data_IF_166342629312
#
_entry.id   IF_166342629312
#
_cell.length_a   1.000
_cell.length_b   1.000
_cell.length_c   1.000
_cell.angle_alpha   90.00
_cell.angle_beta   90.00
_cell.angle_gamma   90.00
#
_symmetry.space_group_name_H-M   'P 1'
#
loop_
_entity.id
_entity.type
_entity.pdbx_description
1 polymer ?
#
# COMPACT_ATOMS: atom_id res chain seq x y z
N UNK A 1 11.75 12.97 -13.55
CA UNK A 1 11.14 11.59 -12.78
C UNK A 1 9.88 11.94 -12.83
N UNK A 2 9.21 10.72 -13.35
CA UNK A 2 7.63 10.37 -13.90
C UNK A 2 7.41 9.16 -12.50
N UNK A 3 6.17 8.78 -12.52
CA UNK A 3 5.96 7.57 -12.26
C UNK A 3 6.46 6.45 -12.69
N UNK A 4 6.10 6.12 -13.67
CA UNK A 4 6.57 5.72 -15.29
C UNK A 4 8.27 5.02 -15.25
N UNK A 5 8.81 6.51 -15.26
CA UNK A 5 10.13 6.39 -15.05
C UNK A 5 10.90 5.28 -13.68
N UNK A 6 9.62 5.65 -12.69
CA UNK A 6 10.60 5.11 -11.13
C UNK A 6 9.84 3.28 -11.58
N UNK A 7 8.72 3.41 -11.94
CA UNK A 7 8.16 2.05 -12.13
C UNK A 7 9.25 1.19 -13.14
N UNK A 8 9.61 1.80 -13.77
CA UNK A 8 10.94 1.01 -14.87
C UNK A 8 11.81 0.59 -13.82
N UNK A 9 12.10 1.64 -13.10
CA UNK A 9 12.99 1.19 -12.03
C UNK A 9 12.90 0.26 -10.85
N UNK A 10 11.58 0.37 -10.66
CA UNK A 10 11.47 -0.71 -9.37
C UNK A 10 10.95 -2.10 -9.94
N UNK A 11 11.11 -2.02 -11.11
CA UNK A 11 10.88 -3.63 -12.36
C UNK A 11 11.47 -3.53 -13.22
N UNK A 12 13.35 -3.82 -13.49
CA UNK A 12 13.49 -3.23 -14.62
C UNK A 12 13.48 -4.56 -15.32
N UNK A 13 13.00 -6.04 -14.92
CA UNK A 13 13.34 -7.30 -15.50
C UNK A 13 11.46 -7.37 -16.33
N UNK A 14 10.26 -6.37 -16.07
CA UNK A 14 9.52 -7.13 -17.10
C UNK A 14 9.32 -5.77 -18.01
N UNK A 15 9.16 -6.90 -19.73
CA UNK A 15 9.27 -6.10 -20.37
C UNK A 15 7.99 -5.14 -20.82
N UNK A 16 7.92 -3.52 -20.79
CA UNK A 16 7.14 -2.85 -21.80
C UNK A 16 6.02 -3.29 -22.56
N UNK A 17 5.76 -4.13 -23.34
CA UNK A 17 4.78 -4.74 -23.79
C UNK A 17 4.33 -6.01 -22.98
N UNK A 18 4.69 -6.37 -22.00
CA UNK A 18 4.26 -7.77 -21.21
C UNK A 18 3.20 -7.58 -20.33
N UNK A 19 2.25 -9.00 -20.65
CA UNK A 19 1.07 -9.19 -20.25
C UNK A 19 1.06 -8.56 -18.31
N UNK A 20 2.07 -8.91 -17.93
CA UNK A 20 2.46 -8.72 -16.28
C UNK A 20 2.73 -6.99 -16.03
N UNK A 21 4.06 -6.22 -16.91
CA UNK A 21 3.64 -5.21 -17.10
C UNK A 21 1.81 -4.41 -16.72
N UNK A 22 1.87 -4.65 -18.34
CA UNK A 22 0.08 -3.94 -18.19
C UNK A 22 -0.54 -4.14 -17.68
N UNK A 23 -0.70 -5.36 -16.97
CA UNK A 23 -1.79 -5.30 -15.49
C UNK A 23 -0.85 -4.89 -14.20
N UNK A 24 0.09 -4.86 -14.00
CA UNK A 24 0.57 -3.71 -13.07
C UNK A 24 -0.14 -2.61 -12.94
N UNK A 25 -0.18 -1.91 -14.02
CA UNK A 25 0.41 -0.11 -14.69
C UNK A 25 -1.34 -0.15 -14.47
N UNK A 26 -2.63 -1.03 -15.03
CA UNK A 26 -3.63 -0.81 -14.93
C UNK A 26 -4.20 -0.55 -13.36
N UNK A 27 -3.24 -1.84 -12.65
CA UNK A 27 -3.68 -1.56 -11.33
C UNK A 27 -3.70 -0.55 -10.71
N UNK A 28 -2.38 0.30 -11.21
CA UNK A 28 -1.59 1.66 -10.57
C UNK A 28 -2.48 2.52 -10.93
N UNK A 29 -3.49 2.80 -11.85
CA UNK A 29 -4.34 3.87 -12.42
C UNK A 29 -5.73 3.64 -11.10
N UNK A 30 -6.08 2.95 -10.78
CA UNK A 30 -6.63 2.95 -9.61
C UNK A 30 -6.62 2.07 -8.82
N UNK A 31 -6.16 3.17 -7.44
CA UNK A 31 -5.43 2.74 -6.24
C UNK A 31 -6.60 1.51 -5.22
N UNK A 32 -8.52 1.90 -5.75
CA UNK A 32 -8.82 1.46 -5.09
C UNK A 32 -8.81 -0.19 -5.40
N UNK A 33 -8.66 0.06 -6.44
CA UNK A 33 -8.57 -1.55 -7.23
C UNK A 33 -7.10 -2.27 -6.48
N UNK A 34 -5.95 -1.57 -6.39
CA UNK A 34 -4.89 -2.15 -5.57
C UNK A 34 -5.29 -2.09 -4.30
N UNK A 35 -5.92 -1.51 -3.32
CA UNK A 35 -6.65 -1.96 -1.90
C UNK A 35 -7.55 -3.05 -1.70
N UNK A 36 -8.68 -3.49 -2.98
CA UNK A 36 -9.51 -4.59 -2.69
C UNK A 36 -8.81 -6.04 -3.83
N UNK A 37 -7.71 -5.36 -4.02
CA UNK A 37 -6.84 -6.46 -4.45
C UNK A 37 -6.65 -7.26 -3.25
N UNK A 38 -5.30 -6.00 -2.13
CA UNK A 38 -4.79 -6.70 -0.86
C UNK A 38 -6.02 -7.06 -0.10
N UNK A 39 -7.12 -6.61 -0.16
CA UNK A 39 -8.23 -7.05 1.02
C UNK A 39 -8.47 -8.54 0.74
N UNK A 40 -8.22 -8.76 -0.92
CA UNK A 40 -9.06 -10.36 -0.65
C UNK A 40 -7.78 -11.15 -0.76
N UNK A 41 -6.84 -10.53 -0.80
CA UNK A 41 -5.48 -11.23 -0.13
C UNK A 41 -5.13 -11.63 1.33
N UNK A 42 -5.57 -10.81 2.40
CA UNK A 42 -5.66 -10.91 3.62
C UNK A 42 -6.79 -11.58 4.00
N UNK A 43 -8.27 -11.55 3.36
CA UNK A 43 -8.93 -12.35 3.85
C UNK A 43 -8.94 -13.93 2.84
N UNK A 44 -7.53 -14.54 2.81
CA UNK A 44 -7.43 -15.74 1.84
C UNK A 44 -8.42 -16.09 0.74
N UNK A 45 -9.27 -14.96 0.08
CA UNK A 45 -10.22 -15.21 -1.07
C UNK A 45 -9.42 -16.29 -2.24
N UNK A 46 -9.99 -16.94 -3.07
CA UNK A 46 -9.54 -17.99 -3.97
C UNK A 46 -9.69 -17.02 -5.13
N UNK A 47 -10.61 -16.00 -5.20
CA UNK A 47 -10.61 -15.26 -6.71
C UNK A 47 -10.85 -14.17 -6.20
N UNK A 48 -10.26 -12.91 -7.14
CA UNK A 48 -10.85 -11.52 -6.93
C UNK A 48 -11.04 -11.33 -9.04
N UNK A 49 -12.47 -10.44 -9.42
CA UNK A 49 -12.56 -10.03 -10.36
C UNK A 49 -12.91 -8.60 -10.49
N UNK A 50 -11.79 -8.16 -10.87
CA UNK A 50 -12.60 -6.83 -11.36
C UNK A 50 -12.94 -6.50 -13.14
N UNK A 51 -14.05 -5.88 -13.45
CA UNK A 51 -14.56 -5.62 -14.40
C UNK A 51 -14.61 -4.12 -14.48
N UNK A 52 -13.82 -3.37 -15.04
CA UNK A 52 -14.05 -1.83 -15.48
C UNK A 52 -15.61 -1.50 -16.49
N UNK A 53 -15.90 -0.51 -15.73
CA UNK A 53 -17.53 -0.04 -17.24
C UNK A 53 -16.26 0.21 -18.25
N UNK A 54 -15.61 0.25 -18.89
CA UNK A 54 -14.98 0.18 -19.92
C UNK A 54 -13.35 -0.35 -19.88
N UNK A 55 -13.35 -1.29 -20.79
CA UNK A 55 -11.72 -2.13 -20.91
C UNK A 55 -11.91 -3.33 -20.26
N UNK A 56 -10.87 -4.00 -19.87
CA UNK A 56 -10.85 -5.43 -19.71
C UNK A 56 -10.85 -5.63 -18.47
N UNK A 57 -11.60 -6.84 -18.05
CA UNK A 57 -11.80 -7.32 -16.85
C UNK A 57 -10.24 -7.85 -16.43
N UNK A 58 -9.89 -7.81 -15.17
CA UNK A 58 -8.66 -8.59 -14.45
C UNK A 58 -9.55 -9.72 -14.01
N UNK A 59 -8.08 -10.96 -13.76
CA UNK A 59 -9.41 -11.53 -13.13
C UNK A 59 -7.71 -12.39 -12.22
N UNK A 60 -7.84 -12.65 -11.13
CA UNK A 60 -6.45 -13.23 -10.03
C UNK A 60 -7.06 -14.24 -9.75
N UNK A 61 -6.58 -15.27 -9.75
CA UNK A 61 -6.80 -16.40 -8.93
C UNK A 61 -5.88 -16.94 -8.06
N UNK A 62 -6.36 -17.37 -6.79
CA UNK A 62 -5.16 -17.75 -5.90
C UNK A 62 -5.40 -18.99 -5.43
N UNK A 63 -4.42 -19.82 -5.74
CA UNK A 63 -4.10 -21.27 -5.25
C UNK A 63 -3.13 -21.35 -4.64
N UNK A 64 -3.99 -21.28 -3.43
CA UNK A 64 -3.18 -21.43 -1.89
C UNK A 64 -2.49 -22.23 -1.65
N UNK A 65 -2.74 -23.56 -2.02
CA UNK A 65 -2.05 -24.50 -1.54
C UNK A 65 -0.53 -25.03 -2.82
N UNK A 66 -0.45 -24.07 -3.89
CA UNK A 66 0.62 -24.24 -4.55
C UNK A 66 1.29 -23.45 -4.64
N UNK A 67 0.90 -22.02 -3.34
CA UNK A 67 1.25 -20.93 -3.41
C UNK A 67 1.88 -20.25 -4.95
N UNK A 68 0.86 -20.47 -5.51
CA UNK A 68 0.92 -19.69 -6.95
C UNK A 68 -0.68 -18.95 -7.54
N UNK A 69 -0.26 -17.50 -8.18
CA UNK A 69 -1.36 -16.68 -8.42
C UNK A 69 -1.45 -16.98 -9.89
N UNK A 70 -2.59 -16.87 -10.60
CA UNK A 70 -2.37 -16.96 -11.69
C UNK A 70 -3.47 -15.43 -12.40
N UNK A 71 -2.84 -14.97 -13.46
CA UNK A 71 -3.48 -13.34 -13.67
C UNK A 71 -4.02 -13.90 -15.36
N UNK A 72 -5.33 -13.43 -15.41
CA UNK A 72 -5.85 -13.30 -16.88
C UNK A 72 -6.50 -11.86 -16.81
N UNK A 73 -6.42 -11.61 -18.37
CA UNK A 73 -6.83 -10.27 -18.86
C UNK A 73 -6.97 -10.57 -20.62
N UNK A 74 -8.02 -10.67 -21.34
CA UNK A 74 -8.02 -10.48 -22.61
C UNK A 74 -7.33 -11.95 -23.55
N UNK A 75 -8.28 -12.77 -22.56
CA UNK A 75 -7.93 -14.69 -23.16
C UNK A 75 -6.34 -14.57 -23.07
N UNK A 76 -5.43 -13.97 -22.67
CA UNK A 76 -4.20 -14.46 -21.91
C UNK A 76 -3.95 -14.89 -20.48
N UNK A 77 -3.15 -15.42 -20.37
CA UNK A 77 -2.72 -16.09 -18.49
C UNK A 77 -0.98 -15.95 -18.34
N UNK A 78 -0.79 -15.60 -16.98
CA UNK A 78 0.57 -15.83 -16.49
C UNK A 78 0.31 -16.12 -14.91
N UNK A 79 0.85 -16.97 -15.30
CA UNK A 79 1.30 -17.66 -13.62
C UNK A 79 2.18 -17.12 -13.18
N UNK A 80 2.50 -17.11 -11.82
CA UNK A 80 3.39 -16.36 -11.07
C UNK A 80 3.80 -17.23 -9.59
N UNK A 81 4.64 -17.13 -8.59
CA UNK A 81 4.49 -17.41 -6.98
C UNK A 81 3.75 -16.01 -6.49
N UNK A 82 3.30 -16.19 -5.94
CA UNK A 82 2.73 -15.31 -4.94
C UNK A 82 3.41 -14.54 -4.04
N UNK A 83 4.89 -14.56 -3.44
CA UNK A 83 5.63 -13.86 -2.91
C UNK A 83 5.71 -12.67 -4.38
N UNK A 84 6.27 -13.32 -5.33
CA UNK A 84 6.66 -12.45 -6.22
C UNK A 84 5.39 -11.47 -6.80
N UNK A 85 3.90 -12.24 -6.66
CA UNK A 85 2.76 -11.62 -6.83
C UNK A 85 3.20 -10.08 -5.42
N UNK A 86 3.06 -10.53 -4.47
CA UNK A 86 2.92 -9.28 -3.47
C UNK A 86 3.89 -8.38 -3.33
N UNK A 87 5.07 -8.85 -3.61
CA UNK A 87 5.94 -8.33 -4.27
C UNK A 87 5.98 -7.03 -5.10
N UNK A 88 5.41 -7.32 -6.27
CA UNK A 88 4.97 -6.85 -6.93
C UNK A 88 3.54 -5.41 -6.88
N UNK A 89 2.97 -5.96 -5.84
CA UNK A 89 1.93 -5.37 -5.69
C UNK A 89 2.44 -3.84 -4.33
N UNK A 90 3.33 -4.43 -3.35
CA UNK A 90 4.11 -3.48 -2.90
C UNK A 90 4.88 -2.19 -3.68
N UNK A 91 5.70 -2.89 -4.92
CA UNK A 91 6.07 -1.88 -5.38
C UNK A 91 4.99 -0.91 -6.23
N UNK A 92 3.71 -1.88 -6.54
CA UNK A 92 2.88 -0.56 -6.80
C UNK A 92 2.34 0.75 -6.45
N UNK A 93 2.50 0.03 -4.85
CA UNK A 93 2.02 0.87 -3.50
C UNK A 93 3.48 2.18 -3.47
N UNK A 94 4.46 1.61 -3.23
CA UNK A 94 5.31 2.55 -3.20
C UNK A 94 5.53 3.36 -4.50
N UNK A 95 5.54 3.05 -5.51
CA UNK A 95 5.39 3.97 -7.24
C UNK A 95 4.46 4.94 -7.05
N UNK A 96 2.97 4.50 -6.91
CA UNK A 96 2.04 5.77 -7.37
C UNK A 96 1.29 5.50 -6.19
N UNK A 97 1.28 5.25 -5.29
CA UNK A 97 0.80 6.38 -3.88
C UNK A 97 0.86 7.46 -3.51
N UNK A 98 0.65 8.13 -3.13
CA UNK A 98 0.32 9.61 -3.04
C UNK A 98 1.37 9.54 -1.77
N UNK A 99 2.13 10.30 -2.06
CA UNK A 99 3.39 10.59 -0.11
C UNK A 99 2.72 12.02 0.54
N UNK A 100 1.78 11.59 0.99
CA UNK A 100 1.37 12.72 1.76
C UNK A 100 2.27 13.83 2.69
N UNK A 101 1.98 15.13 2.53
CA UNK A 101 2.56 15.77 3.17
C UNK A 101 2.71 15.70 4.80
N UNK A 102 3.90 15.83 5.78
CA UNK A 102 3.57 16.48 7.13
C UNK A 102 2.76 17.36 7.48
N UNK A 103 2.16 16.67 8.54
CA UNK A 103 0.84 17.84 8.96
C UNK A 103 -0.74 17.40 8.22
N UNK A 104 -0.59 16.71 7.11
CA UNK A 104 -1.75 16.06 7.02
C UNK A 104 -2.86 15.65 7.61
N UNK A 105 -3.78 15.06 7.96
CA UNK A 105 -5.01 14.43 8.68
C UNK A 105 -5.64 13.50 7.91
N UNK A 106 -5.80 12.35 8.12
CA UNK A 106 -6.11 11.26 7.20
C UNK A 106 -6.81 10.39 8.30
N UNK A 107 -8.46 9.91 7.81
CA UNK A 107 -9.13 9.13 8.32
C UNK A 107 -8.23 7.41 7.92
N UNK A 108 -8.01 6.94 9.43
CA UNK A 108 -7.69 5.37 9.10
C UNK A 108 -8.91 4.21 8.85
N UNK A 109 -9.25 3.38 8.17
CA UNK A 109 -10.23 2.56 7.97
C UNK A 109 -10.42 1.53 9.11
N UNK A 110 -10.64 1.57 10.09
CA UNK A 110 -11.17 0.78 11.61
C UNK A 110 -11.29 -0.92 11.23
N UNK A 111 -11.66 -0.97 10.07
CA UNK A 111 -12.01 -2.51 9.64
C UNK A 111 -10.84 -3.12 9.33
N UNK A 112 -9.47 -2.26 8.56
CA UNK A 112 -8.28 -2.97 7.91
C UNK A 112 -7.54 -2.86 9.50
N UNK A 113 -7.70 -2.60 10.27
CA UNK A 113 -6.45 -1.88 11.76
C UNK A 113 -6.90 -3.44 12.62
N UNK A 114 -5.66 -3.18 13.28
CA UNK A 114 -5.62 -4.37 14.28
C UNK A 114 -6.82 -3.75 15.47
N UNK A 115 -7.01 -5.15 16.30
CA UNK A 115 -7.98 -4.77 17.36
C UNK A 115 -7.56 -3.88 18.74
N UNK A 116 -6.42 -3.54 18.70
CA UNK A 116 -5.45 -3.31 19.24
C UNK A 116 -5.62 -1.52 19.48
N UNK A 117 -5.29 -1.24 17.69
CA UNK A 117 -5.50 0.39 17.51
C UNK A 117 -7.07 0.68 17.80
N UNK A 118 -8.03 -0.39 17.31
CA UNK A 118 -9.17 -0.58 17.50
C UNK A 118 -10.29 0.27 18.80
N UNK A 119 -9.84 -0.57 19.57
CA UNK A 119 -9.72 -0.07 20.86
C UNK A 119 -9.46 1.25 21.55
N UNK A 120 -8.27 1.32 21.15
CA UNK A 120 -7.45 2.64 21.80
C UNK A 120 -8.78 3.94 21.14
N UNK A 121 -8.97 3.67 19.55
CA UNK A 121 -10.46 5.02 19.37
C UNK A 121 -11.86 4.44 19.58
N UNK A 122 -12.26 3.41 19.58
CA UNK A 122 -13.26 3.10 20.36
C UNK A 122 -13.83 3.45 21.58
N UNK A 123 -12.79 3.53 22.44
CA UNK A 123 -12.46 3.93 24.00
C UNK A 123 -12.63 5.85 23.61
N UNK A 124 -12.69 6.44 22.86
CA UNK A 124 -13.34 7.87 22.54
C UNK A 124 -14.72 8.19 22.28
N UNK A 125 -15.10 9.16 22.81
CA UNK A 125 -16.78 9.28 22.40
C UNK A 125 -16.97 9.26 21.39
N UNK A 126 -18.37 8.45 21.15
CA UNK A 126 -19.75 8.35 19.95
C UNK A 126 -19.04 9.36 18.91
N UNK A 127 -18.28 8.70 17.64
CA UNK A 127 -18.91 9.75 16.27
C UNK A 127 -17.49 10.61 16.34
N UNK A 128 -16.39 10.56 16.69
CA UNK A 128 -15.16 11.55 16.69
C UNK A 128 -14.97 10.23 15.91
N UNK A 129 -14.45 10.43 14.20
CA UNK A 129 -13.75 9.13 13.56
C UNK A 129 -12.28 8.92 13.91
N UNK A 130 -11.85 7.77 13.27
CA UNK A 130 -10.03 7.42 14.08
C UNK A 130 -9.42 8.64 13.05
N UNK A 131 -8.86 9.36 13.35
CA UNK A 131 -8.24 10.64 12.65
C UNK A 131 -7.16 10.76 13.28
N UNK A 132 -6.00 10.55 12.26
CA UNK A 132 -4.28 10.41 12.79
C UNK A 132 -3.97 11.93 11.74
N UNK A 133 -3.00 12.56 12.58
CA UNK A 133 -1.96 13.55 12.14
C UNK A 133 -0.76 12.91 11.86
N UNK A 134 0.08 12.48 10.07
CA UNK A 134 1.51 12.71 9.75
C UNK A 134 2.42 13.25 10.60
N UNK A 135 3.10 12.91 11.20
CA UNK A 135 4.08 13.74 11.44
C UNK A 135 5.44 12.83 10.49
N UNK A 136 5.64 12.00 10.39
CA UNK A 136 7.12 11.73 9.31
C UNK A 136 6.31 10.61 8.31
N UNK A 137 7.00 10.64 7.52
CA UNK A 137 6.97 9.56 6.28
C UNK A 137 7.91 8.90 5.91
N UNK A 138 7.59 7.44 4.87
CA UNK A 138 8.90 6.10 4.41
C UNK A 138 9.71 6.49 5.73
N UNK A 139 9.25 6.37 6.81
CA UNK A 139 10.38 5.77 7.90
C UNK A 139 10.66 4.31 7.76
N UNK A 140 12.41 4.38 7.39
CA UNK A 140 12.93 3.57 7.19
C UNK A 140 13.20 2.35 8.99
N UNK A 141 13.05 1.84 8.89
CA UNK A 141 12.67 0.73 10.01
C UNK A 141 14.74 0.57 10.11
N UNK A 142 15.45 0.63 11.86
CA UNK A 142 16.46 0.74 11.65
C UNK A 142 17.22 -0.54 11.78
N UNK A 143 16.06 -2.03 11.97
CA UNK A 143 16.66 -3.09 12.46
C UNK A 143 15.89 -4.15 10.93
N UNK A 144 15.67 -3.28 10.14
CA UNK A 144 15.36 -4.45 8.56
C UNK A 144 15.32 -3.68 7.50
N UNK A 145 14.90 -4.19 6.62
CA UNK A 145 14.85 -3.24 5.04
C UNK A 145 13.95 -3.07 4.40
N UNK A 146 12.94 -2.54 5.43
CA UNK A 146 11.69 -2.40 5.85
C UNK A 146 11.18 -0.54 6.29
N UNK A 147 10.45 -0.03 5.42
CA UNK A 147 9.91 1.32 5.65
C UNK A 147 8.68 1.09 6.25
N UNK A 148 8.00 2.03 7.15
CA UNK A 148 6.75 2.70 7.49
C UNK A 148 6.44 3.83 6.45
N UNK A 149 4.84 3.90 5.86
CA UNK A 149 4.66 4.72 5.22
C UNK A 149 4.40 6.23 5.56
N UNK A 150 4.12 6.42 7.23
CA UNK A 150 3.84 7.36 8.01
C UNK A 150 3.71 7.13 9.40
N UNK A 151 4.63 8.00 10.09
CA UNK A 151 4.43 8.13 12.12
C UNK A 151 3.25 9.01 12.01
N UNK A 152 2.09 8.62 12.62
CA UNK A 152 1.25 9.42 12.95
C UNK A 152 0.76 9.33 14.20
N UNK A 153 -0.01 10.70 14.69
CA UNK A 153 -0.08 11.14 16.03
C UNK A 153 -1.88 11.50 15.75
N UNK A 154 -2.42 10.93 17.33
CA UNK A 154 -3.72 11.27 17.74
C UNK A 154 -4.23 12.81 17.05
N UNK A 155 -5.30 13.23 16.16
CA UNK A 155 -5.83 14.48 16.29
C UNK A 155 -6.96 14.41 16.65
N UNK A 156 -7.22 15.71 17.36
CA UNK A 156 -6.38 16.96 17.82
C UNK A 156 -5.14 16.73 19.14
N UNK A 157 -5.42 15.73 19.34
CA UNK A 157 -4.64 15.95 20.99
C UNK A 157 -2.87 15.91 20.41
N UNK A 158 -2.62 15.79 19.41
CA UNK A 158 -1.01 15.37 19.24
C UNK A 158 0.14 14.43 19.95
N UNK A 159 1.52 14.76 19.99
CA UNK A 159 2.03 13.71 20.72
C UNK A 159 1.99 14.17 22.35
N UNK A 160 1.64 13.28 23.13
CA UNK A 160 1.63 13.33 24.60
C UNK A 160 2.47 12.64 25.01
N UNK A 161 3.63 13.06 25.89
CA UNK A 161 4.64 12.59 26.69
C UNK A 161 3.74 11.00 27.15
N UNK A 162 4.85 9.80 26.87
CA UNK A 162 4.25 8.37 27.06
C UNK A 162 3.72 7.93 25.48
N UNK A 163 2.92 8.56 24.97
CA UNK A 163 2.34 7.89 23.59
C UNK A 163 3.11 7.57 22.55
N UNK A 164 3.44 6.45 22.58
CA UNK A 164 3.73 6.11 20.98
C UNK A 164 3.38 6.57 19.74
N UNK A 165 4.25 7.27 18.42
CA UNK A 165 3.54 7.25 17.02
C UNK A 165 3.33 6.04 16.66
N UNK A 166 1.89 6.27 16.05
CA UNK A 166 1.38 5.27 15.21
C UNK A 166 1.67 4.91 13.65
N UNK A 167 2.06 3.86 13.31
CA UNK A 167 2.51 3.24 12.49
C UNK A 167 1.68 2.95 11.20
N UNK A 168 1.04 3.84 10.03
CA UNK A 168 0.74 3.84 9.25
C UNK A 168 0.81 3.46 7.73
N UNK A 169 0.46 2.54 6.76
CA UNK A 169 0.59 1.89 5.80
C UNK A 169 -0.52 2.97 4.54
N UNK A 170 0.03 3.01 3.88
CA UNK A 170 -1.17 3.87 2.82
C UNK A 170 -2.36 2.98 2.65
N UNK A 171 -2.28 1.63 2.48
CA UNK A 171 -3.65 0.91 2.74
C UNK A 171 -4.46 1.24 3.97
N UNK A 172 -4.21 1.39 4.94
CA UNK A 172 -4.76 2.08 6.18
C UNK A 172 -5.41 2.96 5.69
N UNK A 173 -5.12 4.10 5.47
CA UNK A 173 -5.61 5.28 4.58
C UNK A 173 -7.25 4.85 4.10
N UNK A 174 -8.41 5.21 4.44
CA UNK A 174 -9.72 5.54 4.47
C UNK A 174 -9.67 7.10 2.97
N UNK A 175 -9.01 7.74 4.19
CA UNK A 175 -9.21 9.24 3.39
C UNK A 175 -8.61 10.20 3.99
N UNK A 176 -8.22 11.01 2.96
CA UNK A 176 -7.70 12.74 4.00
C UNK A 176 -8.27 13.59 3.71
N UNK A 177 -8.43 13.97 5.18
CA UNK A 177 -9.37 14.80 5.37
C UNK A 177 -9.13 16.29 5.53
N UNK A 178 -7.26 16.22 5.58
CA UNK A 178 -7.09 17.43 5.02
C UNK A 178 -5.45 17.57 4.70
N UNK A 179 -5.17 18.01 3.67
CA UNK A 179 -3.96 17.90 3.15
C UNK A 179 -2.90 18.83 3.80
N UNK A 180 -1.79 18.53 4.31
CA UNK A 180 -0.38 18.82 4.81
C UNK A 180 -0.26 19.99 3.76
N UNK A 181 0.83 21.41 4.39
CA UNK A 181 1.24 22.57 3.66
C UNK A 181 2.11 21.86 2.17
N UNK A 182 1.43 22.24 1.28
CA UNK A 182 2.34 21.71 0.08
C UNK A 182 2.99 23.03 -0.75
N UNK A 183 4.22 22.48 -1.83
CA UNK A 183 4.93 23.66 -2.47
C UNK A 183 5.32 22.86 -3.48
N UNK A 184 7.08 23.53 -4.45
CA UNK A 184 7.18 22.82 -4.86
C UNK A 184 8.24 22.34 -4.57
N UNK A 185 9.29 22.38 -3.26
CA UNK A 185 10.20 21.78 -2.50
C UNK A 185 9.44 20.61 -1.99
N UNK A 186 7.85 20.94 -1.83
CA UNK A 186 7.38 19.24 -1.09
C UNK A 186 7.09 18.20 -2.19
N UNK A 187 6.39 18.84 -3.14
CA UNK A 187 6.69 18.06 -4.56
C UNK A 187 7.90 17.11 -5.04
N UNK A 188 8.94 17.79 -4.65
CA UNK A 188 10.51 17.19 -5.18
C UNK A 188 10.82 16.39 -4.19
N UNK A 189 10.49 16.80 -2.53
CA UNK A 189 10.90 15.74 -1.60
C UNK A 189 10.04 14.42 -1.82
N UNK A 190 8.69 14.29 -1.90
CA UNK A 190 8.04 13.62 -2.15
C UNK A 190 8.39 12.35 -3.36
N UNK A 191 8.33 12.86 -4.46
CA UNK A 191 9.09 12.12 -5.44
C UNK A 191 10.57 11.87 -5.14
N UNK A 192 11.50 12.41 -4.95
CA UNK A 192 12.82 11.77 -4.29
C UNK A 192 13.07 11.00 -3.03
N UNK A 193 11.76 10.86 -2.22
CA UNK A 193 11.59 9.60 -1.12
C UNK A 193 11.10 8.41 -1.31
N UNK A 194 10.18 8.34 -2.96
CA UNK A 194 10.17 7.10 -3.31
C UNK A 194 11.48 6.81 -4.24
N UNK A 195 12.06 7.38 -4.84
CA UNK A 195 13.34 6.97 -5.33
C UNK A 195 14.38 6.68 -4.62
N UNK A 196 14.56 7.27 -3.18
CA UNK A 196 15.42 6.98 -2.20
C UNK A 196 15.23 5.20 -1.56
N UNK A 197 13.52 5.08 -1.15
CA UNK A 197 13.50 3.54 -0.96
C UNK A 197 13.75 2.64 -1.89
N UNK A 198 13.16 2.76 -3.31
CA UNK A 198 13.91 2.05 -4.08
C UNK A 198 15.19 1.78 -4.41
N UNK A 199 15.98 2.98 -4.10
CA UNK A 199 17.65 3.02 -4.49
C UNK A 199 18.10 2.08 -3.55
N UNK A 200 17.45 2.08 -2.42
CA UNK A 200 17.71 1.49 -1.01
C UNK A 200 17.62 0.10 -0.70
N UNK A 201 17.04 -0.69 -1.54
CA UNK A 201 16.44 -2.03 -1.85
C UNK A 201 15.01 -1.86 -0.50
N UNK A 202 14.28 -1.14 0.11
CA UNK A 202 13.82 -0.90 1.09
C UNK A 202 12.30 -1.61 0.67
N UNK A 203 11.90 -2.10 1.51
CA UNK A 203 10.46 -2.93 1.32
C UNK A 203 9.38 -2.33 2.13
N UNK A 204 7.89 -2.07 1.58
CA UNK A 204 6.83 -1.62 2.62
C UNK A 204 6.50 -3.07 3.57
N UNK A 205 5.92 -2.23 4.97
CA UNK A 205 5.59 -2.66 6.02
C UNK A 205 4.38 -3.87 5.08
N UNK A 206 3.64 -2.76 4.23
CA UNK A 206 2.45 -3.67 3.68
C UNK A 206 2.96 -5.25 2.80
N UNK A 207 4.11 -5.51 2.25
CA UNK A 207 5.09 -6.57 1.83
C UNK A 207 5.04 -7.54 2.79
N UNK A 208 5.57 -7.01 3.93
CA UNK A 208 5.44 -8.29 5.53
C UNK A 208 4.24 -8.71 6.05
N UNK A 209 3.03 -7.78 5.80
CA UNK A 209 1.69 -8.18 6.21
C UNK A 209 1.27 -9.08 5.10
N UNK A 210 1.42 -8.94 3.41
CA UNK A 210 1.07 -9.55 2.47
C UNK A 210 1.58 -11.37 3.13
N UNK A 211 3.15 -11.29 3.12
CA UNK A 211 4.20 -12.68 3.09
C UNK A 211 3.46 -13.18 4.02
N UNK A 212 3.05 -12.72 5.15
CA UNK A 212 2.55 -13.13 6.44
C UNK A 212 1.00 -13.93 6.56
N UNK A 213 0.57 -13.42 5.46
CA UNK A 213 -0.21 -14.78 5.15
C UNK A 213 0.21 -15.62 4.22
N UNK A 214 1.17 -15.98 3.83
CA UNK A 214 1.55 -17.46 3.75
C UNK A 214 2.58 -18.16 4.07
N UNK A 215 2.35 -17.55 5.75
CA UNK A 215 3.77 -18.34 6.46
C UNK A 215 2.07 -18.62 8.04
N UNK A 216 0.70 -17.77 8.08
CA UNK A 216 -0.26 -18.83 8.58
C UNK A 216 -0.63 -19.99 8.41
N UNK A 217 0.36 -21.11 7.83
CA UNK A 217 0.11 -22.26 7.50
C UNK A 217 0.80 -23.24 8.01
N UNK A 218 1.42 -23.20 8.72
CA UNK A 218 1.88 -24.10 9.92
C UNK A 218 1.07 -24.54 11.04
#
# INVERSE_FOLDING_TARGET
MTELELWKLAVPELADDGLLNKICLDIATDMDQLNKIIDGILQKDSLFEYTPLFGTGLKVSYQWDKKQVVLERLEQSISLEMAAWFELLAKIDLVFSDVLPIGSVIEVDGEKTTPELREIFESQEEGIGFYLQIVARKVAVETSDNYVDYLATVWPIGMQPLVQPIFISNYLIKSVIAKGYTNEFEKKYAKGTKLNMLLKKRHSILLDMLLGVLEDED
#
